data_IF_215822720176
#
_entry.id   IF_215822720176
#
_cell.length_a   1.000
_cell.length_b   1.000
_cell.length_c   1.000
_cell.angle_alpha   90.00
_cell.angle_beta   90.00
_cell.angle_gamma   90.00
#
_symmetry.space_group_name_H-M   'P 1'
#
loop_
_entity.id
_entity.type
_entity.pdbx_description
1 polymer ?
#
# COMPACT_ATOMS: atom_id res chain seq x y z
N UNK A 1 45.81 20.79 34.82
CA UNK A 1 44.68 21.38 34.40
C UNK A 1 44.92 20.21 33.26
N UNK A 2 43.84 19.06 33.33
CA UNK A 2 43.77 17.56 32.80
C UNK A 2 42.84 17.40 31.82
N UNK A 3 42.79 17.80 30.76
CA UNK A 3 41.68 18.24 29.68
C UNK A 3 41.33 16.90 29.23
N UNK A 4 40.03 15.98 30.27
CA UNK A 4 39.69 14.89 30.23
C UNK A 4 39.03 14.92 28.36
N UNK A 5 39.63 14.06 27.78
CA UNK A 5 39.08 13.28 26.75
C UNK A 5 37.61 12.62 26.21
N UNK A 6 36.66 13.34 25.76
CA UNK A 6 35.28 12.51 26.11
C UNK A 6 35.29 11.79 24.90
N UNK A 7 35.14 10.46 25.34
CA UNK A 7 35.13 9.42 24.52
C UNK A 7 33.62 9.51 23.51
N UNK A 8 33.32 9.67 22.03
CA UNK A 8 32.22 9.36 21.89
C UNK A 8 31.31 8.81 22.22
N UNK A 9 29.87 8.75 22.79
CA UNK A 9 28.85 7.90 22.67
C UNK A 9 29.08 6.74 22.12
N UNK A 10 29.34 5.65 22.63
CA UNK A 10 28.88 3.94 21.67
C UNK A 10 27.97 3.87 20.94
N UNK A 11 27.83 3.28 19.40
CA UNK A 11 26.80 3.53 18.39
C UNK A 11 25.84 2.29 19.29
N UNK A 12 25.10 3.08 19.31
CA UNK A 12 23.61 1.68 19.82
C UNK A 12 23.61 0.78 18.67
N UNK A 13 23.40 -0.68 19.28
CA UNK A 13 23.25 -1.49 18.42
C UNK A 13 22.35 -1.57 17.58
N UNK A 14 21.51 -0.99 17.98
CA UNK A 14 19.79 -1.35 16.76
C UNK A 14 20.08 -0.13 15.74
N UNK A 15 20.93 0.16 14.90
CA UNK A 15 21.07 0.66 13.71
C UNK A 15 21.15 -0.76 12.40
N UNK A 16 21.40 -1.83 12.64
CA UNK A 16 22.07 -2.58 11.91
C UNK A 16 20.89 -3.48 11.15
N UNK A 17 19.67 -3.26 11.56
CA UNK A 17 18.71 -4.42 10.69
C UNK A 17 17.71 -3.80 9.64
N UNK A 18 17.62 -2.31 9.39
CA UNK A 18 16.37 -1.62 8.92
C UNK A 18 16.97 -1.84 7.38
N UNK A 19 16.15 -2.44 6.32
CA UNK A 19 16.20 -2.53 4.89
C UNK A 19 15.74 -1.22 4.34
N UNK A 20 16.70 -0.55 3.70
CA UNK A 20 16.60 0.46 2.90
C UNK A 20 14.92 0.61 2.55
N UNK A 21 14.58 1.87 2.61
CA UNK A 21 13.21 2.38 2.17
C UNK A 21 12.68 1.53 0.98
N UNK A 22 13.30 1.65 -0.34
CA UNK A 22 12.64 1.00 -1.26
C UNK A 22 12.38 -0.58 -1.46
N UNK A 23 13.77 -0.98 -0.28
CA UNK A 23 13.50 -2.58 -0.61
C UNK A 23 12.30 -2.70 0.19
N UNK A 24 12.16 -2.07 1.20
CA UNK A 24 10.69 -1.82 1.94
C UNK A 24 9.38 -2.36 0.95
N UNK A 25 9.02 -0.90 0.77
CA UNK A 25 7.69 -0.56 -0.55
C UNK A 25 8.00 -2.06 -1.29
N UNK A 26 9.32 -2.56 -1.81
CA UNK A 26 9.03 -3.61 -3.25
C UNK A 26 8.41 -4.52 -2.61
N UNK A 27 8.86 -5.05 -1.07
CA UNK A 27 8.79 -6.49 -0.15
C UNK A 27 7.04 -6.01 0.02
N UNK A 28 6.66 -5.08 0.20
CA UNK A 28 4.89 -4.85 0.33
C UNK A 28 4.11 -4.95 -0.57
N UNK A 29 4.89 -4.22 -2.30
CA UNK A 29 4.35 -4.33 -2.91
C UNK A 29 3.99 -5.95 -3.60
N UNK A 30 4.75 -6.86 -3.27
CA UNK A 30 4.85 -8.12 -3.86
C UNK A 30 3.93 -8.89 -2.79
N UNK A 31 4.33 -8.52 -1.54
CA UNK A 31 3.33 -9.28 -0.78
C UNK A 31 1.58 -8.80 -0.87
N UNK A 32 1.63 -7.85 -1.50
CA UNK A 32 -0.35 -7.04 -1.84
C UNK A 32 -0.07 -8.06 -3.15
N UNK A 33 0.31 -7.88 -4.49
CA UNK A 33 0.44 -8.73 -5.55
C UNK A 33 0.05 -10.33 -5.17
N UNK A 34 1.01 -10.72 -4.38
CA UNK A 34 0.18 -12.38 -3.67
C UNK A 34 -0.95 -12.46 -3.37
N UNK A 35 -0.71 -11.73 -2.54
CA UNK A 35 -2.29 -11.47 -2.15
C UNK A 35 -3.50 -11.27 -2.61
N UNK A 36 -3.82 -10.23 -3.30
CA UNK A 36 -4.46 -10.31 -4.86
C UNK A 36 -4.63 -11.49 -5.49
N UNK A 37 -3.37 -12.21 -5.84
CA UNK A 37 -3.66 -13.22 -6.75
C UNK A 37 -4.30 -14.33 -6.12
N UNK A 38 -4.11 -14.65 -4.51
CA UNK A 38 -4.70 -15.64 -4.00
C UNK A 38 -6.04 -15.01 -3.28
N UNK A 39 -6.24 -13.90 -3.26
CA UNK A 39 -8.06 -13.68 -3.08
C UNK A 39 -8.74 -13.88 -4.33
N UNK A 40 -8.30 -13.66 -5.70
CA UNK A 40 -8.76 -13.50 -6.49
C UNK A 40 -9.07 -15.14 -6.94
N UNK A 41 -8.35 -16.09 -6.90
CA UNK A 41 -8.20 -17.17 -6.83
C UNK A 41 -8.94 -18.49 -5.91
N UNK A 42 -9.06 -17.41 -4.47
CA UNK A 42 -10.32 -18.21 -3.83
C UNK A 42 -11.54 -17.89 -4.35
N UNK A 43 -12.07 -16.44 -5.06
CA UNK A 43 -13.26 -16.20 -4.80
C UNK A 43 -14.01 -16.89 -6.35
N UNK A 44 -12.77 -17.64 -7.19
CA UNK A 44 -12.87 -18.37 -8.05
C UNK A 44 -13.29 -17.42 -9.59
N UNK A 45 -12.75 -15.98 -9.39
CA UNK A 45 -12.62 -15.10 -10.94
C UNK A 45 -11.83 -15.83 -12.08
N UNK A 46 -12.61 -15.50 -13.07
CA UNK A 46 -12.14 -15.79 -14.61
C UNK A 46 -10.69 -15.36 -14.61
N UNK A 47 -9.90 -16.24 -15.34
CA UNK A 47 -8.56 -16.45 -15.32
C UNK A 47 -8.38 -14.27 -15.87
N UNK A 48 -8.91 -14.48 -17.06
CA UNK A 48 -9.08 -12.92 -17.81
C UNK A 48 -9.24 -12.28 -16.80
N UNK A 49 -10.34 -12.04 -15.76
CA UNK A 49 -10.44 -11.19 -15.03
C UNK A 49 -9.65 -10.86 -13.87
N UNK A 50 -8.68 -12.20 -13.11
CA UNK A 50 -7.81 -12.16 -12.04
C UNK A 50 -6.55 -11.06 -12.86
N UNK A 51 -6.29 -11.86 -14.32
CA UNK A 51 -5.02 -11.03 -14.90
C UNK A 51 -5.38 -9.80 -14.92
N UNK A 52 -6.03 -9.35 -15.27
CA UNK A 52 -6.51 -8.04 -15.32
C UNK A 52 -6.46 -7.15 -13.98
N UNK A 53 -7.05 -7.84 -13.03
CA UNK A 53 -6.82 -7.18 -11.56
C UNK A 53 -5.59 -6.87 -11.29
N UNK A 54 -4.27 -8.21 -11.78
CA UNK A 54 -3.39 -8.25 -10.92
C UNK A 54 -2.37 -6.89 -12.17
N UNK A 55 -2.59 -7.71 -13.60
CA UNK A 55 -2.21 -6.11 -14.41
C UNK A 55 -2.08 -4.54 -13.82
N UNK A 56 -3.96 -4.26 -13.35
CA UNK A 56 -3.82 -3.40 -12.27
C UNK A 56 -2.81 -2.66 -11.28
N UNK A 57 -2.71 -3.52 -10.86
CA UNK A 57 -2.24 -3.53 -9.63
C UNK A 57 -0.89 -3.41 -10.04
N UNK A 58 -0.08 -4.05 -11.05
CA UNK A 58 0.98 -3.69 -10.80
C UNK A 58 1.52 -2.70 -11.77
N UNK A 59 0.58 -2.10 -12.37
CA UNK A 59 0.77 -0.95 -13.19
C UNK A 59 0.67 0.12 -12.12
N UNK A 60 -0.17 0.08 -11.13
CA UNK A 60 -0.50 1.45 -10.23
C UNK A 60 0.87 1.76 -9.11
N UNK A 61 1.43 -0.23 -8.79
CA UNK A 61 2.67 -0.28 -8.34
C UNK A 61 3.66 0.88 -8.71
N UNK A 62 4.17 0.20 -9.90
CA UNK A 62 5.21 0.98 -11.12
C UNK A 62 5.09 2.55 -11.06
N UNK A 63 3.83 3.04 -11.05
CA UNK A 63 3.55 4.20 -10.89
C UNK A 63 3.40 4.94 -9.51
N UNK A 64 3.67 4.48 -8.61
CA UNK A 64 4.13 4.76 -7.26
C UNK A 64 5.33 4.42 -6.80
N UNK A 65 6.04 3.97 -7.67
CA UNK A 65 7.35 3.23 -7.32
C UNK A 65 8.36 4.50 -8.34
N UNK A 66 8.07 4.73 -9.22
CA UNK A 66 8.74 6.09 -9.66
C UNK A 66 8.35 7.57 -9.03
N UNK A 67 7.19 7.58 -8.37
CA UNK A 67 6.80 8.77 -8.08
C UNK A 67 7.45 8.62 -6.59
N UNK A 68 7.36 7.62 -5.80
CA UNK A 68 8.78 7.39 -4.76
C UNK A 68 10.07 7.76 -4.40
N UNK A 69 10.58 7.33 -5.80
CA UNK A 69 11.87 7.46 -6.41
C UNK A 69 12.06 9.27 -6.55
N UNK A 70 10.66 9.68 -7.46
CA UNK A 70 10.85 11.16 -7.51
C UNK A 70 10.77 12.27 -6.02
N UNK A 71 10.07 11.80 -5.40
CA UNK A 71 10.10 12.76 -3.88
C UNK A 71 9.67 12.57 -2.97
N UNK A 72 10.30 11.61 -2.79
CA UNK A 72 10.75 10.38 -1.38
C UNK A 72 12.28 10.94 -0.83
N UNK A 73 12.24 12.63 -0.15
CA UNK A 73 13.29 12.38 0.84
C UNK A 73 13.36 12.22 2.16
N UNK A 74 12.82 11.47 2.79
CA UNK A 74 13.13 11.09 3.77
C UNK A 74 12.74 9.69 3.97
N UNK A 75 14.28 8.97 4.41
CA UNK A 75 14.84 7.78 4.41
C UNK A 75 13.71 6.66 4.62
N UNK A 76 12.54 6.37 5.17
CA UNK A 76 11.46 6.08 5.90
C UNK A 76 10.21 5.64 5.04
N UNK A 77 9.66 4.39 5.09
CA UNK A 77 8.27 4.62 4.41
C UNK A 77 7.69 4.31 5.84
N UNK A 78 6.80 5.39 5.92
CA UNK A 78 5.45 5.33 6.89
C UNK A 78 4.38 3.80 6.76
N UNK A 79 4.32 3.60 8.16
CA UNK A 79 3.11 2.72 8.37
C UNK A 79 2.11 2.65 7.62
N UNK A 80 1.57 4.01 7.25
CA UNK A 80 0.59 4.54 6.56
C UNK A 80 0.32 4.34 5.16
N UNK A 81 1.52 4.37 4.54
CA UNK A 81 2.01 4.12 3.08
C UNK A 81 1.73 2.35 2.98
N UNK A 82 1.53 1.58 3.82
CA UNK A 82 1.77 0.63 4.03
C UNK A 82 0.36 -0.13 3.75
N UNK A 83 -0.41 1.05 4.79
CA UNK A 83 -1.70 0.57 5.17
C UNK A 83 -2.85 1.01 3.73
N UNK A 84 -2.00 2.00 2.48
CA UNK A 84 -2.75 2.35 1.64
C UNK A 84 -2.23 1.32 0.58
N UNK A 85 -1.06 0.60 1.06
CA UNK A 85 -0.93 -0.15 -0.31
C UNK A 85 -1.40 -1.79 0.00
N UNK A 86 -1.91 -2.00 0.92
CA UNK A 86 -2.79 -3.40 1.03
C UNK A 86 -4.05 -2.74 0.71
N UNK A 87 -4.74 -1.57 0.40
CA UNK A 87 -5.49 -0.76 0.45
C UNK A 87 -5.93 -0.42 -1.37
N UNK A 88 -4.97 -0.61 -1.93
CA UNK A 88 -4.65 -0.87 -3.62
C UNK A 88 -5.23 -2.04 -3.88
N UNK A 89 -4.63 -3.04 -3.03
CA UNK A 89 -4.43 -4.30 -3.43
C UNK A 89 -6.03 -4.60 -3.06
N UNK A 90 -6.80 -4.33 -2.26
CA UNK A 90 -8.21 -5.10 -1.88
C UNK A 90 -8.93 -4.27 -3.13
N UNK A 91 -8.26 -2.90 -3.70
CA UNK A 91 -9.56 -2.12 -4.61
C UNK A 91 -9.17 -3.03 -6.31
N UNK A 92 -7.62 -3.74 -6.18
CA UNK A 92 -7.77 -4.34 -7.88
C UNK A 92 -8.50 -5.36 -7.50
N UNK A 93 -8.86 -6.01 -6.12
CA UNK A 93 -9.44 -7.13 -6.40
C UNK A 93 -11.04 -6.77 -6.62
N UNK A 94 -11.44 -6.09 -6.00
CA UNK A 94 -13.12 -4.96 -6.52
C UNK A 94 -13.01 -4.90 -8.12
N UNK A 95 -11.90 -4.74 -8.68
CA UNK A 95 -11.59 -4.11 -10.46
C UNK A 95 -11.70 -5.74 -10.98
N UNK A 96 -10.97 -6.72 -10.09
CA UNK A 96 -10.78 -8.13 -10.38
C UNK A 96 -12.81 -8.45 -10.78
N UNK A 97 -13.46 -8.26 -9.78
CA UNK A 97 -14.98 -8.52 -9.25
C UNK A 97 -15.41 -8.03 -10.54
N UNK A 98 -15.23 -6.89 -11.05
CA UNK A 98 -15.78 -5.99 -11.87
C UNK A 98 -15.88 -6.24 -13.28
N UNK A 99 -14.38 -6.95 -13.50
CA UNK A 99 -13.80 -6.69 -14.76
C UNK A 99 -14.63 -8.81 -15.48
N UNK A 100 -14.89 -8.88 -14.26
CA UNK A 100 -15.73 -10.67 -14.30
C UNK A 100 -17.18 -10.89 -14.67
N UNK A 101 -18.00 -9.51 -14.51
CA UNK A 101 -19.20 -9.10 -14.41
C UNK A 101 -19.88 -9.74 -13.44
N UNK A 102 -19.12 -10.45 -12.49
CA UNK A 102 -19.74 -11.45 -11.78
C UNK A 102 -20.47 -10.59 -10.21
N UNK A 103 -21.50 -11.38 -9.61
CA UNK A 103 -22.25 -10.80 -8.78
C UNK A 103 -21.68 -11.72 -7.60
N UNK A 104 -21.11 -10.99 -6.92
CA UNK A 104 -20.77 -11.34 -5.46
C UNK A 104 -20.65 -10.00 -4.27
N UNK A 105 -21.72 -10.14 -4.21
CA UNK A 105 -22.45 -8.64 -2.98
C UNK A 105 -21.36 -9.04 -1.55
N UNK A 106 -21.42 -10.14 -1.41
CA UNK A 106 -21.18 -10.43 0.14
C UNK A 106 -19.05 -10.27 -0.03
N UNK A 107 -18.49 -10.27 -1.17
CA UNK A 107 -17.55 -10.23 -1.35
C UNK A 107 -17.33 -8.92 -1.39
N UNK A 108 -18.08 -7.69 -2.20
CA UNK A 108 -17.94 -6.75 -2.64
C UNK A 108 -18.16 -5.99 -1.09
N UNK A 109 -19.20 -6.05 -0.52
CA UNK A 109 -19.56 -5.69 0.70
C UNK A 109 -18.34 -5.57 1.87
N UNK A 110 -17.95 -6.67 2.08
CA UNK A 110 -16.95 -7.16 2.78
C UNK A 110 -15.78 -6.59 2.63
N UNK A 111 -14.96 -6.53 1.38
CA UNK A 111 -13.74 -5.93 0.75
C UNK A 111 -13.86 -4.33 0.59
N UNK A 112 -15.10 -3.78 0.44
CA UNK A 112 -15.72 -2.08 0.30
C UNK A 112 -15.17 -1.68 2.11
N UNK A 113 -15.66 -2.62 2.81
CA UNK A 113 -15.53 -1.97 4.03
C UNK A 113 -14.07 -2.61 4.76
N UNK A 114 -13.63 -3.23 4.26
CA UNK A 114 -12.11 -3.51 4.83
C UNK A 114 -11.47 -2.23 4.23
N UNK A 115 -11.58 -1.91 2.98
CA UNK A 115 -11.14 -0.88 2.53
C UNK A 115 -11.31 0.44 3.41
N UNK A 116 -12.46 0.76 3.28
CA UNK A 116 -13.04 2.15 4.32
C UNK A 116 -12.38 1.90 5.92
N UNK A 117 -12.13 1.17 6.51
CA UNK A 117 -12.32 0.85 7.57
C UNK A 117 -10.06 1.14 7.92
N UNK A 118 -9.46 0.68 6.67
CA UNK A 118 -7.77 1.02 6.09
C UNK A 118 -7.82 2.36 6.08
N UNK A 119 -8.70 3.28 5.55
CA UNK A 119 -8.78 4.33 5.32
C UNK A 119 -8.70 4.82 6.83
N UNK A 120 -9.19 4.74 7.32
CA UNK A 120 -9.59 5.30 8.98
C UNK A 120 -7.94 5.03 9.45
N UNK A 121 -7.77 3.78 9.14
CA UNK A 121 -6.40 3.60 10.20
C UNK A 121 -5.25 4.15 9.64
N UNK A 122 -4.95 4.71 8.01
CA UNK A 122 -3.54 5.01 7.87
C UNK A 122 -4.10 6.25 7.62
N UNK A 123 -4.92 7.08 8.09
CA UNK A 123 -5.25 8.65 8.10
C UNK A 123 -5.24 9.12 10.05
N UNK A 124 -4.94 7.84 10.59
CA UNK A 124 -4.62 7.94 11.99
C UNK A 124 -3.42 8.20 12.13
N UNK A 125 -2.61 6.82 12.00
CA UNK A 125 -1.11 6.50 11.62
C UNK A 125 -0.41 8.12 10.81
N UNK A 126 -0.89 8.51 9.64
CA UNK A 126 -0.49 9.60 9.10
C UNK A 126 -0.09 10.71 10.45
N UNK A 127 -1.50 10.91 11.01
CA UNK A 127 -1.18 12.15 12.12
C UNK A 127 -0.24 12.14 13.43
N UNK A 128 -0.72 10.72 13.61
CA UNK A 128 0.46 9.94 14.53
C UNK A 128 1.93 10.00 14.75
N UNK A 129 2.21 9.77 13.50
CA UNK A 129 3.43 9.23 12.83
C UNK A 129 4.40 10.59 13.22
N UNK A 130 3.84 12.28 12.54
CA UNK A 130 4.00 13.05 12.06
C UNK A 130 5.03 13.07 10.19
N UNK A 131 4.72 11.71 9.56
CA UNK A 131 5.38 11.44 8.42
C UNK A 131 4.52 11.99 7.34
N UNK A 132 4.10 12.69 7.66
CA UNK A 132 3.01 13.17 6.34
C UNK A 132 4.55 14.00 4.73
N UNK A 133 4.38 12.66 4.02
CA UNK A 133 4.70 13.28 2.85
C UNK A 133 4.40 14.01 1.32
N UNK A 134 4.44 14.20 0.75
CA UNK A 134 3.94 15.08 -0.19
C UNK A 134 3.37 13.57 -1.60
N UNK A 135 4.33 12.56 -1.58
CA UNK A 135 3.98 11.71 -2.38
C UNK A 135 2.95 10.55 -1.13
N UNK A 136 3.28 10.58 0.03
CA UNK A 136 1.73 9.82 0.97
C UNK A 136 0.87 10.26 0.28
N UNK A 137 0.79 11.77 0.72
CA UNK A 137 -0.81 12.05 0.15
C UNK A 137 -1.15 11.69 -0.94
N UNK A 138 -0.58 12.34 -2.37
CA UNK A 138 -0.80 11.89 -3.58
C UNK A 138 -1.35 10.75 -3.42
N UNK A 139 -0.43 9.33 -2.76
CA UNK A 139 -0.78 7.98 -3.31
C UNK A 139 -2.25 7.59 -2.56
N UNK A 140 -2.74 8.06 -1.62
CA UNK A 140 -3.69 7.95 -0.71
C UNK A 140 -4.55 8.22 -1.79
N UNK A 141 -4.72 9.86 -2.05
CA UNK A 141 -5.38 10.06 -2.64
C UNK A 141 -5.90 10.02 -4.06
N UNK A 142 -4.82 9.24 -4.86
CA UNK A 142 -5.35 8.28 -5.86
C UNK A 142 -6.07 6.87 -5.76
N UNK A 143 -5.56 6.23 -4.59
CA UNK A 143 -5.97 4.78 -4.69
C UNK A 143 -7.68 4.77 -4.00
N UNK A 144 -7.52 6.63 -2.77
CA UNK A 144 -9.66 6.91 -3.31
C UNK A 144 -9.87 7.12 -4.11
N UNK A 145 -9.71 7.94 -4.90
CA UNK A 145 -10.17 7.97 -5.86
C UNK A 145 -10.76 6.49 -7.21
N UNK A 146 -9.39 5.61 -6.91
CA UNK A 146 -9.62 4.50 -7.84
C UNK A 146 -10.50 3.38 -6.57
N UNK A 147 -10.72 3.61 -5.45
CA UNK A 147 -11.83 3.06 -4.88
C UNK A 147 -13.06 3.40 -5.03
N UNK A 148 -13.46 4.52 -4.87
CA UNK A 148 -14.76 5.45 -5.17
C UNK A 148 -15.18 4.87 -6.75
N UNK A 149 -13.97 5.20 -7.53
CA UNK A 149 -14.65 4.97 -9.07
C UNK A 149 -14.84 3.29 -9.04
N UNK A 150 -14.33 2.11 -8.64
CA UNK A 150 -14.47 0.88 -8.46
C UNK A 150 -15.60 0.47 -8.03
N UNK A 151 -16.13 1.18 -6.56
CA UNK A 151 -17.57 0.79 -6.06
C UNK A 151 -18.88 1.48 -7.12
N UNK A 152 -18.47 2.59 -7.51
CA UNK A 152 -19.25 3.14 -8.27
C UNK A 152 -20.06 2.45 -9.88
N UNK A 153 -19.25 1.71 -9.95
CA UNK A 153 -19.42 0.71 -11.23
C UNK A 153 -19.77 -0.63 -10.92
N UNK A 154 -19.26 -1.04 -9.28
CA UNK A 154 -20.35 -2.30 -9.14
C UNK A 154 -21.21 -2.32 -8.33
N UNK A 155 -21.50 -0.93 -7.97
CA UNK A 155 -23.11 -0.26 -7.57
C UNK A 155 -23.94 -0.64 -9.15
#
# INVERSE_FOLDING_TARGET
>A
MTVAERLPPAASPRAATRLPPLRRFISLSTVCVTGTAAITASLRLPTLAAVGAIALLVAALVVSIAGFRAHHRHGRVGAANAVTLVRLGVVAVLAGILFAGATQPVAVLALGTIALCLDGVDGYLARRQRLTSRFGAAFDMEVDSAFALVLALLA
#
